data_IF_346637009490
#
_entry.id   IF_346637009490
#
_cell.length_a   1.000
_cell.length_b   1.000
_cell.length_c   1.000
_cell.angle_alpha   90.00
_cell.angle_beta   90.00
_cell.angle_gamma   90.00
#
_symmetry.space_group_name_H-M   'P 1'
#
loop_
_entity.id
_entity.type
_entity.pdbx_description
1 polymer ?
#
# COMPACT_ATOMS: atom_id res chain seq x y z
N UNK A 1 -5.13 5.30 1.81
CA UNK A 1 -4.19 3.81 1.60
C UNK A 1 -2.44 3.91 1.53
N UNK A 2 -2.42 2.56 2.46
CA UNK A 2 -0.88 2.46 2.17
C UNK A 2 -0.56 2.44 1.40
N UNK A 3 0.75 2.67 1.04
CA UNK A 3 1.33 2.26 -0.04
C UNK A 3 1.75 0.50 -0.52
N UNK A 4 1.80 -0.22 1.03
CA UNK A 4 1.91 -1.99 0.87
C UNK A 4 0.25 -2.24 0.23
N UNK A 5 -0.51 -1.63 0.49
CA UNK A 5 -1.94 -2.14 -0.51
C UNK A 5 -1.68 -1.96 -2.21
N UNK A 6 -0.94 -0.62 -2.39
CA UNK A 6 -0.30 -0.85 -3.79
C UNK A 6 0.25 -1.60 -4.62
N UNK A 7 1.33 -2.19 -3.61
CA UNK A 7 2.44 -2.80 -3.81
C UNK A 7 1.91 -4.70 -4.07
N UNK A 8 1.13 -4.69 -3.25
CA UNK A 8 0.52 -6.24 -3.05
C UNK A 8 1.55 -6.58 -1.64
N UNK A 9 2.08 -5.93 -0.51
CA UNK A 9 2.82 -6.72 0.16
C UNK A 9 1.80 -6.82 1.43
N UNK A 10 2.41 -8.56 1.48
CA UNK A 10 1.13 -8.98 2.60
C UNK A 10 1.81 -8.97 4.57
N UNK A 11 2.90 -8.38 4.28
CA UNK A 11 3.84 -8.11 5.65
C UNK A 11 3.35 -7.25 6.45
N UNK A 12 3.20 -6.33 7.61
CA UNK A 12 2.85 -5.29 8.18
C UNK A 12 4.02 -5.01 8.52
N UNK A 13 4.03 -3.21 8.43
CA UNK A 13 5.04 -2.65 9.09
C UNK A 13 5.82 -2.87 10.31
N UNK A 14 4.23 -3.13 11.38
CA UNK A 14 4.22 -3.82 12.58
C UNK A 14 3.27 -4.21 13.11
N UNK A 15 3.43 -5.04 13.94
CA UNK A 15 2.69 -6.43 14.59
C UNK A 15 2.11 -5.89 16.07
N UNK A 16 1.73 -5.44 16.88
CA UNK A 16 1.55 -4.96 18.00
C UNK A 16 1.52 -6.16 19.35
N UNK A 17 1.58 -6.00 20.22
CA UNK A 17 1.83 -7.20 21.09
C UNK A 17 3.14 -7.34 21.94
N UNK A 18 3.48 -8.39 22.57
CA UNK A 18 4.75 -8.80 23.46
C UNK A 18 5.21 -8.78 22.34
N UNK A 19 7.26 -8.99 22.86
CA UNK A 19 7.98 -9.58 21.87
C UNK A 19 7.71 -11.05 21.24
N UNK A 20 7.31 -10.46 20.00
CA UNK A 20 7.05 -12.20 19.03
C UNK A 20 8.01 -12.38 17.91
N UNK A 21 9.43 -11.39 18.02
CA UNK A 21 10.55 -12.02 16.76
C UNK A 21 9.96 -11.04 15.70
N UNK A 22 8.87 -10.43 15.47
CA UNK A 22 8.62 -9.78 14.54
C UNK A 22 9.41 -8.86 14.82
N UNK A 23 10.41 -7.84 12.79
CA UNK A 23 10.48 -6.71 13.01
C UNK A 23 10.29 -5.20 12.72
N UNK A 24 9.44 -5.03 13.73
CA UNK A 24 8.78 -3.67 13.85
C UNK A 24 9.65 -2.38 13.45
N UNK A 25 9.31 -1.93 12.64
CA UNK A 25 9.62 -0.50 12.15
C UNK A 25 10.96 -0.58 11.20
N UNK A 26 11.32 -1.78 10.26
CA UNK A 26 12.11 -2.52 10.24
C UNK A 26 12.20 -3.03 8.54
N UNK A 27 11.26 -2.77 8.18
CA UNK A 27 10.58 -3.28 7.26
C UNK A 27 10.90 -1.91 6.10
N UNK A 28 11.38 -2.39 4.88
CA UNK A 28 11.88 -1.38 3.59
C UNK A 28 10.98 -1.95 2.75
N UNK A 29 10.74 -0.46 2.13
CA UNK A 29 9.86 -1.42 0.54
C UNK A 29 10.80 -1.69 -0.58
N UNK A 30 9.94 -3.02 -0.86
CA UNK A 30 10.87 -3.85 -1.51
C UNK A 30 11.52 -2.93 -2.99
N UNK A 31 10.91 -1.69 -3.61
CA UNK A 31 11.37 -1.55 -4.38
C UNK A 31 11.81 0.23 -4.24
N UNK A 32 13.05 0.50 -5.02
CA UNK A 32 12.62 2.21 -5.28
C UNK A 32 12.16 3.14 -5.75
N UNK A 33 11.75 4.53 -5.41
CA UNK A 33 11.06 5.19 -6.08
C UNK A 33 10.85 5.73 -7.29
N UNK A 34 11.49 4.92 -8.30
CA UNK A 34 12.00 4.87 -9.96
C UNK A 34 11.71 4.41 -10.24
N UNK A 35 11.13 2.72 -9.59
CA UNK A 35 10.56 1.95 -9.97
C UNK A 35 9.35 1.68 -9.23
N UNK A 36 8.69 2.44 -8.66
CA UNK A 36 7.97 2.17 -7.72
C UNK A 36 6.53 2.18 -8.16
N UNK A 37 6.35 3.02 -9.55
CA UNK A 37 4.93 2.98 -9.98
C UNK A 37 4.95 2.61 -11.31
N UNK A 38 4.59 0.84 -11.76
CA UNK A 38 4.76 0.57 -12.84
C UNK A 38 3.34 0.65 -13.28
N UNK A 39 3.22 -0.37 -14.10
CA UNK A 39 1.70 -0.65 -14.81
C UNK A 39 0.71 -1.00 -13.74
N UNK A 40 0.91 -2.08 -13.19
CA UNK A 40 0.31 -2.30 -12.25
C UNK A 40 -0.25 -1.63 -10.79
N UNK A 41 0.92 -0.73 -10.38
CA UNK A 41 0.72 -0.07 -9.31
C UNK A 41 -0.20 1.40 -9.59
N UNK A 42 -0.08 1.25 -11.15
CA UNK A 42 -0.75 2.74 -12.03
C UNK A 42 -2.09 2.53 -11.97
N UNK A 43 -2.20 1.12 -12.54
CA UNK A 43 -4.05 0.64 -12.39
C UNK A 43 -4.40 0.55 -11.20
N UNK A 44 -4.25 -0.24 -9.97
CA UNK A 44 -4.40 0.40 -8.66
C UNK A 44 -4.83 1.81 -8.34
N UNK A 45 -3.82 2.68 -8.25
CA UNK A 45 -4.02 3.87 -8.15
C UNK A 45 -5.66 4.58 -8.97
N UNK A 46 -5.92 3.93 -10.48
CA UNK A 46 -6.53 4.15 -11.15
C UNK A 46 -7.91 4.09 -10.86
N UNK A 47 -8.06 2.68 -10.39
CA UNK A 47 -9.04 1.96 -9.86
C UNK A 47 -9.79 3.17 -8.19
N UNK A 48 -8.88 3.60 -7.84
CA UNK A 48 -9.43 3.97 -6.15
C UNK A 48 -9.64 5.25 -6.40
N UNK A 49 -8.59 5.99 -7.44
CA UNK A 49 -9.02 7.41 -7.73
C UNK A 49 -10.92 7.58 -8.46
N UNK A 50 -10.86 6.30 -9.44
CA UNK A 50 -12.20 6.49 -10.01
C UNK A 50 -13.59 6.01 -8.63
N UNK A 51 -13.07 5.04 -7.96
CA UNK A 51 -13.63 4.98 -6.64
C UNK A 51 -14.04 6.34 -5.78
N UNK A 52 -13.34 6.73 -5.66
CA UNK A 52 -13.60 8.15 -4.82
C UNK A 52 -14.34 8.82 -5.28
N UNK A 53 -13.87 9.29 -6.74
CA UNK A 53 -14.75 10.12 -7.61
C UNK A 53 -16.18 9.23 -8.32
N UNK A 54 -16.58 8.25 -7.92
CA UNK A 54 -18.13 7.87 -8.10
C UNK A 54 -19.26 8.07 -6.80
N UNK A 55 -18.28 7.98 -5.80
CA UNK A 55 -18.87 8.26 -4.50
C UNK A 55 -19.05 9.53 -4.21
N UNK A 56 -18.58 10.82 -4.47
CA UNK A 56 -18.32 11.91 -4.55
C UNK A 56 -19.62 12.43 -5.05
N UNK A 57 -19.77 11.71 -6.69
CA UNK A 57 -21.05 12.23 -7.18
C UNK A 57 -22.24 11.46 -7.26
N UNK A 58 -22.52 10.58 -5.97
CA UNK A 58 -23.63 9.74 -5.62
C UNK A 58 -23.98 10.69 -4.31
N UNK A 59 -23.13 11.64 -3.70
CA UNK A 59 -23.61 11.99 -2.46
C UNK A 59 -24.35 12.88 -2.62
#
# INVERSE_FOLDING_TARGET
MPLEDLLALDAQPNLPGPPCGHPNWRQRLPRTIDTLFDADVRERIAAVVQARRSRERGA
#
